data_IF_394318229748
#
_entry.id   IF_394318229748
#
_cell.length_a   1.000
_cell.length_b   1.000
_cell.length_c   1.000
_cell.angle_alpha   90.00
_cell.angle_beta   90.00
_cell.angle_gamma   90.00
#
_symmetry.space_group_name_H-M   'P 1'
#
loop_
_entity.id
_entity.type
_entity.pdbx_description
1 polymer ?
#
# COMPACT_ATOMS: atom_id res chain seq x y z
N UNK A 1 -31.02 -4.73 -25.31
CA UNK A 1 -31.09 -3.21 -24.86
C UNK A 1 -29.20 -2.68 -24.63
N UNK A 2 -28.54 -2.78 -25.60
CA UNK A 2 -27.04 -3.25 -25.63
C UNK A 2 -26.49 -1.62 -26.78
N UNK A 3 -27.14 -0.66 -27.22
CA UNK A 3 -26.80 0.56 -27.81
C UNK A 3 -26.91 1.51 -27.48
N UNK A 4 -27.38 2.20 -25.85
CA UNK A 4 -27.07 3.09 -25.52
C UNK A 4 -25.60 3.69 -24.63
N UNK A 5 -24.71 2.31 -24.44
CA UNK A 5 -23.73 2.52 -23.73
C UNK A 5 -22.55 3.00 -24.38
N UNK A 6 -22.54 2.74 -24.93
CA UNK A 6 -20.97 3.73 -26.29
C UNK A 6 -21.39 4.41 -26.80
N UNK A 7 -22.76 5.45 -26.77
CA UNK A 7 -22.79 6.78 -27.47
C UNK A 7 -22.57 7.54 -26.23
N UNK A 8 -22.55 7.28 -25.19
CA UNK A 8 -22.44 7.91 -23.23
C UNK A 8 -20.95 8.07 -23.12
N UNK A 9 -20.07 6.98 -23.26
CA UNK A 9 -18.70 7.11 -23.30
C UNK A 9 -17.89 7.94 -24.45
N UNK A 10 -18.25 7.64 -25.75
CA UNK A 10 -17.46 8.64 -26.94
C UNK A 10 -17.96 9.88 -26.12
N UNK A 11 -19.44 10.37 -26.01
CA UNK A 11 -20.05 11.76 -26.03
C UNK A 11 -18.82 12.62 -25.05
N UNK A 12 -19.06 11.59 -23.47
CA UNK A 12 -18.49 12.00 -22.27
C UNK A 12 -16.54 12.36 -22.75
N UNK A 13 -16.05 11.26 -23.78
CA UNK A 13 -14.52 11.21 -24.09
C UNK A 13 -14.17 12.75 -24.83
N UNK A 14 -15.11 13.10 -25.92
CA UNK A 14 -15.38 14.23 -26.72
C UNK A 14 -15.45 15.55 -25.74
N UNK A 15 -16.26 15.37 -24.88
CA UNK A 15 -16.59 16.45 -24.01
C UNK A 15 -15.23 16.64 -23.48
N UNK A 16 -14.78 15.79 -22.85
CA UNK A 16 -14.02 16.08 -21.52
C UNK A 16 -11.93 16.61 -23.08
N UNK A 17 -11.86 16.07 -23.99
CA UNK A 17 -11.38 16.56 -24.58
C UNK A 17 -11.09 17.87 -25.00
N UNK A 18 -12.12 18.49 -24.90
CA UNK A 18 -12.78 19.59 -25.76
C UNK A 18 -12.68 21.20 -24.79
N UNK A 19 -12.47 20.41 -23.56
CA UNK A 19 -12.65 21.72 -22.15
C UNK A 19 -11.75 22.31 -22.07
N UNK A 20 -10.48 21.84 -22.19
CA UNK A 20 -8.70 22.58 -22.12
C UNK A 20 -7.88 21.51 -22.28
N UNK A 21 -7.14 21.57 -22.98
CA UNK A 21 -5.92 20.35 -23.11
C UNK A 21 -4.64 20.40 -21.75
N UNK A 22 -4.70 21.55 -21.11
CA UNK A 22 -4.14 21.86 -20.11
C UNK A 22 -4.71 21.10 -19.05
N UNK A 23 -6.33 21.25 -18.71
CA UNK A 23 -6.54 20.59 -17.55
C UNK A 23 -7.44 19.28 -17.65
N UNK A 24 -7.02 18.97 -18.96
CA UNK A 24 -7.36 17.47 -19.34
C UNK A 24 -6.08 16.41 -19.05
N UNK A 25 -5.12 16.82 -19.25
CA UNK A 25 -3.65 16.93 -19.30
C UNK A 25 -3.25 16.47 -17.24
N UNK A 26 -4.22 17.66 -16.54
CA UNK A 26 -3.38 17.61 -15.37
C UNK A 26 -4.87 16.57 -14.93
N UNK A 27 -5.62 16.64 -15.00
CA UNK A 27 -6.70 15.80 -14.81
C UNK A 27 -6.48 14.18 -14.94
N UNK A 28 -5.92 13.66 -16.25
CA UNK A 28 -5.65 12.47 -15.97
C UNK A 28 -3.95 12.42 -15.50
N UNK A 29 -3.37 13.18 -15.21
CA UNK A 29 -1.96 12.75 -14.74
C UNK A 29 -2.34 12.86 -13.05
N UNK A 30 -3.50 12.96 -12.43
CA UNK A 30 -3.93 13.36 -11.13
C UNK A 30 -4.74 11.89 -10.80
N UNK A 31 -5.17 11.56 -12.16
CA UNK A 31 -6.02 10.27 -11.75
C UNK A 31 -4.70 9.03 -11.75
N UNK A 32 -3.52 9.01 -12.59
CA UNK A 32 -2.61 8.43 -12.44
C UNK A 32 -1.78 8.02 -11.49
N UNK A 33 -1.91 9.26 -11.08
CA UNK A 33 -1.24 9.08 -9.84
C UNK A 33 -1.95 8.35 -8.55
N UNK A 34 -3.00 8.76 -8.23
CA UNK A 34 -4.52 7.93 -7.23
C UNK A 34 -4.26 6.90 -7.49
N UNK A 35 -4.32 6.43 -9.14
CA UNK A 35 -3.62 4.77 -9.07
C UNK A 35 -2.76 4.14 -9.10
N UNK A 36 -1.55 4.90 -8.71
CA UNK A 36 -0.44 4.40 -8.37
C UNK A 36 -0.41 4.27 -6.72
N UNK A 37 -0.76 5.19 -6.12
CA UNK A 37 -1.03 5.20 -4.94
C UNK A 37 -2.05 4.34 -4.21
N UNK A 38 -3.01 4.13 -5.07
CA UNK A 38 -3.44 3.13 -4.09
C UNK A 38 -3.13 1.92 -4.64
N UNK A 39 -2.72 1.42 -5.59
CA UNK A 39 -1.80 0.31 -5.93
C UNK A 39 -0.98 -0.07 -5.15
N UNK A 40 0.14 0.91 -4.78
CA UNK A 40 0.46 0.77 -3.58
C UNK A 40 0.21 0.75 -2.17
N UNK A 41 -0.67 1.16 -1.57
CA UNK A 41 -1.48 0.60 -0.75
C UNK A 41 -1.77 -0.64 -0.68
N UNK A 42 -2.64 -0.86 -1.33
CA UNK A 42 -3.03 -2.46 -1.71
C UNK A 42 -1.80 -3.31 -1.39
N UNK A 43 -0.51 -3.16 -2.16
CA UNK A 43 0.49 -4.07 -2.41
C UNK A 43 0.95 -3.77 -0.40
N UNK A 44 1.03 -3.02 0.09
CA UNK A 44 1.41 -2.70 1.49
C UNK A 44 0.76 -3.31 2.27
N UNK A 45 -0.41 -3.06 2.17
CA UNK A 45 -1.40 -3.25 3.46
C UNK A 45 -2.02 -5.04 2.89
N UNK A 46 -2.49 -5.36 1.89
CA UNK A 46 -3.15 -6.60 1.61
C UNK A 46 -2.63 -7.63 0.49
N UNK A 47 -1.63 -7.44 -0.21
CA UNK A 47 -1.54 -8.56 -0.74
C UNK A 47 -0.07 -9.14 -0.36
N UNK A 48 0.59 -7.96 -0.01
CA UNK A 48 1.91 -8.78 1.26
C UNK A 48 1.84 -8.99 2.06
N UNK A 49 0.79 -8.59 3.30
CA UNK A 49 0.19 -9.05 4.53
C UNK A 49 -0.64 -10.42 4.36
N UNK A 50 -1.16 -10.47 3.20
CA UNK A 50 -1.50 -12.40 3.11
C UNK A 50 -0.48 -12.77 2.50
N UNK A 51 0.31 -12.54 1.78
CA UNK A 51 1.49 -13.43 1.44
C UNK A 51 2.22 -13.67 3.00
N UNK A 52 2.94 -13.15 3.41
CA UNK A 52 3.69 -13.25 4.74
C UNK A 52 2.64 -13.98 5.98
N UNK A 53 1.35 -13.71 6.17
CA UNK A 53 0.41 -14.12 7.42
C UNK A 53 0.66 -15.85 6.62
N UNK A 54 0.12 -16.16 5.22
CA UNK A 54 0.47 -17.36 4.61
C UNK A 54 1.59 -17.99 4.74
N UNK A 55 2.78 -17.56 4.73
CA UNK A 55 3.72 -17.85 5.20
C UNK A 55 4.08 -18.33 7.01
N UNK A 56 3.97 -17.55 7.51
CA UNK A 56 3.96 -17.54 8.96
C UNK A 56 2.79 -18.75 9.46
N UNK A 57 1.73 -18.97 8.98
CA UNK A 57 0.46 -20.21 9.04
C UNK A 57 1.27 -21.61 8.57
N UNK A 58 1.73 -21.45 7.77
CA UNK A 58 2.86 -22.94 7.15
C UNK A 58 3.54 -23.00 8.35
N UNK A 59 4.76 -22.23 8.66
CA UNK A 59 5.67 -22.71 9.62
C UNK A 59 4.88 -22.89 11.22
N UNK A 60 3.90 -21.85 11.42
CA UNK A 60 3.54 -22.51 12.91
C UNK A 60 2.89 -23.62 12.98
N UNK A 61 1.93 -24.13 11.68
CA UNK A 61 1.42 -25.24 11.48
C UNK A 61 1.88 -26.69 11.62
N UNK A 62 3.49 -26.16 10.91
CA UNK A 62 4.45 -27.29 11.11
C UNK A 62 4.92 -27.40 12.72
N UNK A 63 5.27 -26.20 12.70
CA UNK A 63 5.92 -26.36 14.36
C UNK A 63 4.98 -26.95 14.97
N UNK A 64 3.52 -26.64 14.85
CA UNK A 64 2.39 -27.32 15.90
C UNK A 64 2.22 -28.67 15.82
N UNK A 65 2.18 -28.77 14.68
CA UNK A 65 1.76 -30.73 14.52
C UNK A 65 2.86 -31.75 15.00
N UNK A 66 4.51 -31.28 15.14
CA UNK A 66 5.66 -31.50 15.36
C UNK A 66 5.52 -32.28 16.82
N UNK A 67 5.11 -30.93 17.64
CA UNK A 67 5.23 -30.48 18.94
C UNK A 67 3.88 -31.31 19.61
N UNK A 68 2.94 -31.47 18.66
CA UNK A 68 1.55 -32.30 19.52
C UNK A 68 1.81 -34.04 18.83
N UNK A 69 2.33 -34.18 17.80
CA UNK A 69 2.98 -35.84 17.69
C UNK A 69 4.20 -36.27 18.38
N UNK A 70 4.98 -35.78 18.57
CA UNK A 70 6.46 -35.85 19.24
C UNK A 70 5.56 -36.37 20.40
N UNK A 71 6.61 -37.47 20.95
CA UNK A 71 6.62 -38.28 22.55
C UNK A 71 7.22 -36.77 23.80
N UNK A 72 6.14 -36.76 24.71
CA UNK A 72 6.56 -35.21 26.00
C UNK A 72 7.50 -35.39 26.32
N UNK A 73 8.14 -36.49 26.87
CA UNK A 73 9.59 -36.65 27.84
C UNK A 73 11.11 -37.06 26.64
N UNK A 74 10.87 -36.88 25.33
CA UNK A 74 11.63 -36.71 24.24
C UNK A 74 12.55 -35.33 23.67
N UNK A 75 13.71 -35.96 23.67
CA UNK A 75 14.31 -34.62 23.09
C UNK A 75 13.95 -33.51 22.21
N UNK A 76 13.12 -34.45 21.22
CA UNK A 76 12.87 -33.77 19.77
C UNK A 76 11.46 -32.54 20.64
N UNK A 77 10.69 -33.31 21.73
CA UNK A 77 9.70 -32.29 22.19
C UNK A 77 10.10 -31.12 22.89
N UNK A 78 11.60 -30.59 23.42
CA UNK A 78 12.05 -30.01 24.25
C UNK A 78 12.61 -28.85 23.26
N UNK A 79 13.05 -29.55 21.89
CA UNK A 79 13.60 -28.66 20.64
C UNK A 79 12.10 -28.15 19.81
N UNK A 80 11.37 -28.95 20.08
CA UNK A 80 10.27 -28.13 19.40
C UNK A 80 9.38 -27.54 20.22
N UNK A 81 8.96 -27.66 21.04
CA UNK A 81 8.50 -25.78 22.01
C UNK A 81 8.96 -24.99 21.57
N UNK A 82 10.19 -24.51 21.67
CA UNK A 82 11.01 -23.16 21.39
C UNK A 82 11.03 -23.31 19.95
N UNK A 83 10.75 -23.96 18.74
CA UNK A 83 10.62 -23.87 17.32
C UNK A 83 8.64 -22.72 17.47
N UNK A 84 7.43 -23.41 18.39
CA UNK A 84 6.25 -23.68 18.20
C UNK A 84 6.18 -21.73 18.54
N UNK A 85 6.99 -21.70 20.06
CA UNK A 85 7.30 -20.09 20.71
C UNK A 85 7.34 -19.65 19.42
N UNK A 86 8.18 -19.47 18.30
CA UNK A 86 9.09 -18.48 17.69
C UNK A 86 7.98 -18.55 16.59
N UNK A 87 7.49 -19.54 15.84
CA UNK A 87 6.42 -19.67 14.75
C UNK A 87 5.06 -18.80 15.43
N UNK A 88 4.62 -18.82 16.66
CA UNK A 88 3.48 -18.38 16.91
C UNK A 88 3.73 -16.40 17.23
N UNK A 89 4.82 -16.63 17.44
CA UNK A 89 5.65 -14.99 17.66
C UNK A 89 5.66 -14.52 16.00
N UNK A 90 6.23 -15.15 15.09
CA UNK A 90 6.51 -14.81 13.70
C UNK A 90 5.05 -14.59 12.94
N UNK A 91 3.96 -15.66 13.36
CA UNK A 91 2.59 -15.47 12.64
C UNK A 91 2.05 -14.44 13.24
N UNK A 92 2.31 -13.82 14.35
CA UNK A 92 1.39 -13.02 15.46
C UNK A 92 2.26 -11.71 14.83
N UNK A 93 3.50 -11.28 14.45
CA UNK A 93 4.26 -10.37 13.81
C UNK A 93 3.42 -10.07 12.20
N UNK A 94 2.92 -10.81 11.56
CA UNK A 94 2.71 -11.23 10.06
C UNK A 94 1.05 -10.72 10.06
N UNK A 95 0.73 -10.96 11.17
CA UNK A 95 -0.85 -10.94 10.99
C UNK A 95 -1.08 -9.73 11.94
N UNK A 96 -0.11 -8.85 12.34
CA UNK A 96 -0.19 -7.15 13.27
C UNK A 96 -0.39 -6.33 12.26
N UNK A 97 -1.73 -5.28 12.51
CA UNK A 97 -1.44 -4.28 11.94
C UNK A 97 -0.41 -3.13 12.67
N UNK A 98 0.14 -2.24 11.67
CA UNK A 98 0.91 -1.16 12.20
C UNK A 98 0.61 -0.70 13.26
N UNK A 99 1.50 -0.29 14.87
CA UNK A 99 0.35 -0.01 15.74
C UNK A 99 0.61 1.57 15.82
N UNK A 100 -0.81 2.69 16.33
CA UNK A 100 -0.27 3.82 16.03
C UNK A 100 0.74 4.49 16.02
N UNK A 101 1.91 4.01 17.52
CA UNK A 101 2.81 4.73 17.27
C UNK A 101 3.92 4.53 16.06
N UNK A 102 4.13 3.58 15.28
CA UNK A 102 5.18 2.75 14.29
C UNK A 102 4.86 4.13 13.14
N UNK A 103 6.16 4.29 13.00
CA UNK A 103 6.45 5.31 11.91
C UNK A 103 5.65 4.80 10.33
N UNK A 104 5.51 3.56 10.49
CA UNK A 104 4.87 2.77 9.28
C UNK A 104 3.33 3.20 9.44
N UNK A 105 2.63 3.11 10.47
CA UNK A 105 1.26 3.62 10.56
C UNK A 105 1.35 5.01 9.98
N UNK A 106 2.28 6.03 10.45
CA UNK A 106 2.20 7.43 10.56
C UNK A 106 2.36 7.78 8.84
N UNK A 107 2.97 7.00 8.24
CA UNK A 107 3.10 7.10 6.55
C UNK A 107 2.26 6.53 5.94
N UNK A 108 1.83 5.56 6.44
CA UNK A 108 -0.06 5.11 5.64
C UNK A 108 -1.05 5.81 5.81
N UNK A 109 -0.80 6.90 7.28
CA UNK A 109 -1.79 8.24 7.31
C UNK A 109 -1.66 8.90 6.32
N UNK A 110 -0.64 9.58 5.99
CA UNK A 110 0.03 10.42 5.09
C UNK A 110 -0.46 9.98 3.59
N UNK A 111 -0.71 8.52 3.04
CA UNK A 111 -0.99 8.38 2.17
C UNK A 111 -2.52 8.33 2.18
N UNK A 112 -3.14 8.09 2.74
CA UNK A 112 -4.51 7.88 2.98
C UNK A 112 -5.32 9.25 3.09
N UNK A 113 -4.36 9.95 3.63
CA UNK A 113 -4.83 11.50 3.52
C UNK A 113 -4.42 12.09 2.20
N UNK A 114 -3.56 12.20 1.42
CA UNK A 114 -3.43 12.20 0.09
C UNK A 114 -4.15 11.74 -1.09
N UNK A 115 -4.34 10.50 -0.76
CA UNK A 115 -5.43 9.72 -2.01
C UNK A 115 -7.31 10.67 -1.74
N UNK A 116 -7.78 10.59 -0.32
CA UNK A 116 -8.65 11.74 0.23
C UNK A 116 -8.48 12.69 -0.19
N UNK A 117 -7.47 13.41 -0.46
CA UNK A 117 -7.56 14.86 -1.32
C UNK A 117 -7.42 15.20 -2.45
N UNK A 118 -7.20 13.84 -3.62
CA UNK A 118 -7.39 13.45 -4.72
C UNK A 118 -8.68 13.80 -5.17
N UNK A 119 -9.38 12.69 -4.18
CA UNK A 119 -10.79 12.37 -4.41
C UNK A 119 -11.44 13.89 -4.03
N UNK A 120 -11.64 14.86 -3.17
CA UNK A 120 -12.10 16.16 -2.77
C UNK A 120 -11.45 16.60 -4.09
N UNK A 121 -10.75 16.66 -4.74
CA UNK A 121 -10.15 17.52 -6.03
C UNK A 121 -11.28 17.08 -7.36
N UNK A 122 -11.46 15.30 -7.30
CA UNK A 122 -11.92 14.55 -8.16
C UNK A 122 -13.45 15.14 -7.99
N UNK A 123 -14.05 15.78 -7.32
CA UNK A 123 -15.21 16.07 -7.19
C UNK A 123 -15.77 17.65 -7.76
N UNK A 124 -14.24 18.19 -8.24
CA UNK A 124 -14.80 19.49 -9.14
C UNK A 124 -14.61 19.14 -10.52
N UNK A 125 -14.35 17.70 -10.46
CA UNK A 125 -14.37 17.71 -12.37
C UNK A 125 -15.84 17.62 -12.72
N UNK A 126 -17.13 17.17 -12.29
CA UNK A 126 -18.23 17.13 -12.55
C UNK A 126 -18.90 18.87 -12.72
N UNK A 127 -18.29 19.51 -12.07
CA UNK A 127 -18.71 21.07 -11.97
C UNK A 127 -18.02 21.76 -13.33
N UNK A 128 -16.89 21.40 -13.80
CA UNK A 128 -15.94 21.81 -14.56
C UNK A 128 -17.05 21.37 -16.02
N UNK A 129 -17.09 20.28 -16.09
CA UNK A 129 -18.18 19.70 -17.25
C UNK A 129 -19.56 19.84 -17.46
N UNK A 130 -20.00 19.97 -16.30
CA UNK A 130 -21.18 21.01 -16.59
C UNK A 130 -21.28 22.37 -17.01
N UNK A 131 -20.39 22.89 -16.42
CA UNK A 131 -20.36 24.29 -16.95
C UNK A 131 -20.24 24.46 -18.71
N UNK A 132 -19.04 23.60 -18.69
CA UNK A 132 -18.66 23.25 -20.60
C UNK A 132 -19.86 23.41 -20.96
N UNK A 133 -20.91 21.82 -20.82
CA UNK A 133 -21.82 21.43 -21.43
C UNK A 133 -22.93 22.69 -21.63
N UNK A 134 -22.96 23.72 -20.47
CA UNK A 134 -23.90 24.98 -20.41
C UNK A 134 -22.98 26.13 -21.43
N UNK A 135 -21.95 26.65 -21.30
CA UNK A 135 -21.13 27.27 -22.76
C UNK A 135 -21.61 26.91 -23.81
N UNK A 136 -21.55 25.30 -24.15
CA UNK A 136 -21.80 24.72 -25.82
C UNK A 136 -23.60 25.30 -25.87
N UNK A 137 -24.15 25.11 -24.75
CA UNK A 137 -25.76 25.09 -24.54
C UNK A 137 -25.93 26.67 -25.41
N UNK A 138 -25.04 27.25 -24.19
CA UNK A 138 -25.29 29.05 -24.83
C UNK A 138 -24.58 29.29 -26.50
N UNK A 139 -23.43 28.52 -26.88
CA UNK A 139 -23.06 29.14 -28.21
C UNK A 139 -23.82 28.21 -29.19
N UNK A 140 -24.49 27.34 -29.12
CA UNK A 140 -25.32 26.57 -29.64
C UNK A 140 -26.96 27.49 -30.28
N UNK A 141 -27.11 28.16 -29.49
CA UNK A 141 -28.23 28.92 -28.92
C UNK A 141 -28.08 30.67 -30.16
N UNK A 142 -26.35 31.27 -29.54
CA UNK A 142 -26.09 32.15 -30.12
C UNK A 142 -26.26 31.87 -31.74
N UNK A 143 -25.18 30.49 -32.25
CA UNK A 143 -25.41 30.52 -33.38
C UNK A 143 -26.34 29.90 -34.64
N UNK A 144 -27.86 29.57 -33.97
CA UNK A 144 -28.80 29.35 -34.22
C UNK A 144 -29.59 30.79 -34.71
N UNK A 145 -29.34 31.91 -33.59
CA UNK A 145 -29.64 33.17 -33.69
C UNK A 145 -28.73 33.79 -34.77
N UNK A 146 -27.66 33.49 -35.30
CA UNK A 146 -27.32 34.49 -36.53
C UNK A 146 -27.79 34.37 -37.28
N UNK A 147 -28.06 32.78 -37.49
CA UNK A 147 -28.62 32.41 -39.19
C UNK A 147 -30.30 32.11 -39.65
N UNK A 148 -30.83 33.34 -38.94
CA UNK A 148 -32.19 33.20 -39.26
C UNK A 148 -32.61 34.90 -39.35
N UNK A 149 -33.32 35.65 -40.32
CA UNK A 149 -33.52 37.11 -39.93
C UNK A 149 -35.20 37.01 -40.15
N UNK A 150 -35.60 37.11 -38.80
CA UNK A 150 -36.93 37.34 -37.87
C UNK A 150 -36.83 38.62 -36.94
N UNK A 151 -38.02 38.60 -37.04
CA UNK A 151 -38.69 40.33 -36.21
C UNK A 151 -38.22 39.54 -34.55
N UNK A 152 -37.58 40.56 -33.87
CA UNK A 152 -37.61 40.26 -32.50
C UNK A 152 -36.37 39.44 -31.46
N UNK A 153 -35.50 38.86 -33.21
CA UNK A 153 -34.25 38.29 -32.90
C UNK A 153 -33.02 39.29 -32.40
N UNK A 154 -32.84 40.52 -32.34
CA UNK A 154 -31.96 41.17 -31.90
C UNK A 154 -31.72 41.33 -30.01
N UNK A 155 -33.07 41.57 -29.23
CA UNK A 155 -33.06 41.64 -27.70
C UNK A 155 -32.70 40.08 -27.30
N UNK A 156 -33.25 38.77 -27.93
CA UNK A 156 -33.37 37.84 -27.65
C UNK A 156 -31.66 37.23 -28.09
N UNK A 157 -30.82 38.07 -28.98
CA UNK A 157 -29.56 37.34 -29.45
C UNK A 157 -28.81 38.22 -28.02
N UNK A 158 -28.71 39.31 -28.03
CA UNK A 158 -27.92 40.11 -26.93
C UNK A 158 -28.38 39.48 -25.59
N UNK A 159 -30.03 39.09 -25.08
CA UNK A 159 -29.62 38.53 -24.14
C UNK A 159 -29.01 36.80 -24.14
N UNK A 160 -29.14 35.93 -25.07
CA UNK A 160 -28.04 34.87 -25.16
C UNK A 160 -26.64 35.52 -25.41
N UNK A 161 -25.81 36.24 -25.58
CA UNK A 161 -24.54 36.63 -26.10
C UNK A 161 -24.37 36.90 -24.34
N UNK A 162 -25.14 37.64 -23.62
CA UNK A 162 -25.07 37.99 -22.00
C UNK A 162 -24.93 36.73 -21.18
N UNK A 163 -25.54 35.94 -21.49
CA UNK A 163 -25.60 34.36 -20.75
C UNK A 163 -23.91 33.07 -21.32
N UNK A 164 -23.89 33.08 -22.75
CA UNK A 164 -22.68 32.81 -23.16
C UNK A 164 -21.53 33.29 -22.85
N UNK A 165 -21.49 35.08 -22.59
CA UNK A 165 -20.62 35.43 -21.57
C UNK A 165 -20.48 35.10 -20.47
N UNK A 166 -22.00 35.32 -19.06
CA UNK A 166 -21.80 34.47 -17.96
C UNK A 166 -21.32 32.93 -17.98
N UNK A 167 -21.06 32.46 -19.01
CA UNK A 167 -20.99 31.12 -18.82
C UNK A 167 -19.46 30.28 -19.20
N UNK A 168 -19.17 31.19 -19.75
CA UNK A 168 -17.68 31.14 -20.37
C UNK A 168 -16.60 31.58 -19.17
N UNK A 169 -17.36 32.93 -18.33
CA UNK A 169 -16.31 33.62 -17.20
C UNK A 169 -16.30 32.16 -16.21
N UNK A 170 -17.92 31.88 -15.65
CA UNK A 170 -18.03 30.74 -15.00
C UNK A 170 -17.59 29.46 -15.15
N UNK A 171 -17.22 28.79 -16.32
CA UNK A 171 -16.21 27.68 -16.83
C UNK A 171 -14.93 28.32 -16.66
N UNK A 172 -14.72 29.04 -16.95
CA UNK A 172 -12.82 29.73 -16.81
C UNK A 172 -12.29 29.53 -15.34
N UNK A 173 -13.38 29.98 -14.62
CA UNK A 173 -12.91 30.30 -13.01
C UNK A 173 -12.84 28.87 -12.74
N UNK A 174 -14.07 28.10 -12.86
CA UNK A 174 -13.89 26.34 -12.44
C UNK A 174 -12.62 25.77 -13.56
N UNK A 175 -12.32 25.84 -13.84
CA UNK A 175 -10.95 25.38 -14.85
C UNK A 175 -9.80 26.02 -14.03
N UNK A 176 -9.51 27.49 -13.67
CA UNK A 176 -8.43 27.81 -12.89
C UNK A 176 -8.50 27.24 -11.35
N UNK A 177 -9.37 27.51 -11.19
CA UNK A 177 -9.79 27.45 -9.60
C UNK A 177 -9.08 25.56 -9.40
N UNK A 178 -9.76 24.55 -10.67
CA UNK A 178 -9.18 23.12 -10.48
C UNK A 178 -8.26 23.49 -10.90
N UNK A 179 -7.47 23.63 -12.00
CA UNK A 179 -5.87 23.76 -12.38
C UNK A 179 -5.04 23.59 -11.10
N UNK A 180 -5.32 25.04 -10.39
CA UNK A 180 -4.79 25.20 -9.06
C UNK A 180 -4.71 24.21 -7.67
N UNK A 181 -5.82 23.69 -7.84
CA UNK A 181 -6.03 22.58 -6.93
C UNK A 181 -5.01 21.18 -6.91
N UNK A 182 -5.46 20.74 -8.76
CA UNK A 182 -4.69 19.96 -9.02
C UNK A 182 -3.11 20.01 -8.83
N UNK A 183 -2.56 21.20 -9.64
CA UNK A 183 -1.64 21.16 -9.35
C UNK A 183 -0.52 21.19 -7.97
N UNK A 184 -1.06 21.67 -6.87
CA UNK A 184 -1.23 22.09 -5.50
C UNK A 184 -1.15 20.46 -4.94
N UNK A 185 -1.77 19.51 -5.30
CA UNK A 185 -2.09 18.00 -5.32
C UNK A 185 -0.64 17.11 -5.50
N UNK A 186 -0.70 17.88 -6.76
CA UNK A 186 0.37 16.79 -7.58
C UNK A 186 1.79 17.14 -7.21
N UNK A 187 2.01 18.36 -6.64
CA UNK A 187 2.88 18.80 -5.91
C UNK A 187 3.49 17.85 -5.04
N UNK A 188 2.76 17.03 -4.17
CA UNK A 188 3.20 16.02 -3.07
C UNK A 188 3.12 14.83 -3.87
N UNK A 189 2.73 14.49 -4.83
CA UNK A 189 2.86 12.94 -5.33
C UNK A 189 4.59 12.00 -4.70
N UNK A 190 5.29 13.03 -5.18
CA UNK A 190 6.54 12.36 -5.18
C UNK A 190 6.90 12.09 -3.68
N UNK A 191 6.34 13.18 -2.75
CA UNK A 191 6.93 12.96 -1.08
C UNK A 191 6.20 11.88 -0.93
N UNK A 192 4.47 11.47 -1.38
CA UNK A 192 3.96 10.46 -1.18
C UNK A 192 4.38 9.34 -1.27
N UNK A 193 4.67 9.14 -2.55
CA UNK A 193 5.64 8.07 -3.48
C UNK A 193 6.46 7.23 -2.29
N UNK A 194 7.65 8.45 -1.91
CA UNK A 194 8.44 7.92 -1.50
C UNK A 194 8.49 7.62 0.10
N UNK A 195 7.23 7.77 0.99
CA UNK A 195 6.64 7.61 1.98
C UNK A 195 5.86 5.77 1.83
N UNK A 196 5.41 5.71 0.28
CA UNK A 196 4.28 4.27 0.33
C UNK A 196 5.92 3.67 0.22
N UNK A 197 7.38 4.41 -0.40
CA UNK A 197 8.23 2.88 -0.74
C UNK A 197 8.98 2.94 0.41
N UNK A 198 8.91 4.08 1.23
CA UNK A 198 9.45 3.60 2.89
C UNK A 198 8.77 2.57 3.64
N UNK A 199 7.29 2.93 3.74
CA UNK A 199 6.67 1.99 4.34
C UNK A 199 6.77 0.52 4.31
N UNK A 200 6.44 0.51 2.73
CA UNK A 200 6.47 -1.06 2.40
C UNK A 200 8.10 -1.23 2.61
N UNK A 201 8.88 -1.30 3.02
CA UNK A 201 10.28 -1.62 3.24
C UNK A 201 10.12 -1.53 4.64
N UNK A 202 10.23 -0.95 5.34
CA UNK A 202 10.36 -1.17 6.55
C UNK A 202 9.31 -2.51 7.10
N UNK A 203 8.29 -2.52 6.53
CA UNK A 203 7.73 -3.27 7.10
C UNK A 203 8.40 -4.86 6.62
N UNK A 204 8.29 -4.82 5.15
CA UNK A 204 9.39 -5.86 5.00
C UNK A 204 10.63 -6.15 5.97
N UNK A 205 11.16 -5.62 6.12
CA UNK A 205 12.46 -5.55 6.79
C UNK A 205 12.04 -5.88 8.32
N UNK A 206 11.18 -5.80 8.80
CA UNK A 206 10.49 -6.08 9.75
C UNK A 206 9.79 -7.76 10.08
N UNK A 207 9.30 -7.66 9.01
CA UNK A 207 9.00 -9.22 8.76
C UNK A 207 9.80 -10.02 8.70
N UNK A 208 11.53 -9.75 7.63
CA UNK A 208 12.26 -10.92 7.31
C UNK A 208 13.40 -11.04 8.86
N UNK A 209 13.22 -9.68 9.67
CA UNK A 209 13.88 -10.15 10.88
C UNK A 209 13.21 -11.29 11.82
N UNK A 210 12.04 -11.50 12.02
CA UNK A 210 11.00 -12.08 12.91
C UNK A 210 11.02 -13.18 11.77
N UNK A 211 11.16 -13.99 10.30
CA UNK A 211 11.47 -14.59 9.83
C UNK A 211 13.17 -15.26 9.93
N UNK A 212 13.75 -14.59 10.27
CA UNK A 212 14.92 -14.78 10.53
C UNK A 212 15.47 -15.50 11.94
N UNK A 213 15.00 -14.68 12.64
CA UNK A 213 15.00 -15.27 14.17
C UNK A 213 14.01 -16.77 14.59
N UNK A 214 13.31 -17.10 13.87
CA UNK A 214 12.24 -17.86 13.40
C UNK A 214 13.16 -19.38 12.96
N UNK A 215 13.94 -18.60 11.78
CA UNK A 215 14.79 -19.82 11.10
C UNK A 215 15.85 -20.15 12.14
N UNK A 216 16.53 -19.36 12.90
CA UNK A 216 17.62 -19.41 13.56
C UNK A 216 17.52 -20.54 15.13
N UNK A 217 15.94 -20.03 15.55
CA UNK A 217 16.07 -21.32 16.18
C UNK A 217 15.91 -23.23 16.02
N UNK A 218 15.54 -22.86 14.74
CA UNK A 218 15.13 -24.17 13.74
C UNK A 218 16.25 -24.77 13.42
N UNK A 219 17.25 -24.41 12.68
CA UNK A 219 18.05 -24.26 11.89
C UNK A 219 19.73 -24.87 12.52
N UNK A 220 19.74 -23.99 14.02
CA UNK A 220 20.85 -25.12 14.93
C UNK A 220 20.30 -26.11 15.21
N UNK A 221 19.15 -26.80 15.18
CA UNK A 221 18.87 -28.29 16.09
C UNK A 221 18.52 -28.95 14.73
N UNK A 222 18.30 -28.20 13.43
CA UNK A 222 18.26 -29.17 11.88
C UNK A 222 19.20 -29.83 11.74
N UNK A 223 20.41 -28.74 12.04
CA UNK A 223 21.88 -29.24 11.71
C UNK A 223 23.13 -29.90 12.09
N UNK A 224 22.37 -30.10 13.97
CA UNK A 224 23.46 -30.80 14.71
C UNK A 224 22.84 -32.27 14.28
N UNK A 225 21.74 -32.63 13.94
CA UNK A 225 20.65 -33.78 13.60
C UNK A 225 21.05 -34.16 12.23
N UNK A 226 21.61 -33.43 11.04
CA UNK A 226 20.81 -33.79 9.75
C UNK A 226 22.04 -34.96 9.12
N UNK A 227 23.16 -34.80 9.75
CA UNK A 227 24.33 -36.09 9.25
C UNK A 227 23.63 -37.40 9.25
N UNK A 228 23.12 -37.31 10.77
CA UNK A 228 22.97 -38.52 11.35
C UNK A 228 21.29 -39.19 11.13
N UNK A 229 20.64 -38.25 10.50
CA UNK A 229 18.81 -38.24 10.11
C UNK A 229 19.22 -39.06 8.71
N UNK A 230 20.51 -38.42 8.01
CA UNK A 230 20.59 -39.04 6.23
C UNK A 230 20.84 -40.56 6.49
N UNK A 231 21.53 -40.86 7.78
CA UNK A 231 22.05 -42.29 7.83
C UNK A 231 20.56 -43.03 8.35
N UNK A 232 19.51 -42.73 8.58
CA UNK A 232 18.86 -43.17 9.23
C UNK A 232 18.13 -44.26 8.16
N UNK A 233 17.74 -45.69 8.54
CA UNK A 233 17.20 -46.42 7.94
C UNK A 233 15.99 -46.89 8.27
N UNK A 234 14.93 -46.83 7.88
CA UNK A 234 13.50 -46.70 8.59
C UNK A 234 13.11 -48.34 8.63
N UNK A 235 13.75 -49.27 7.98
CA UNK A 235 13.16 -50.32 7.70
C UNK A 235 13.64 -51.39 9.03
N UNK A 236 14.94 -50.93 10.08
CA UNK A 236 15.22 -51.98 11.28
C UNK A 236 14.22 -51.93 12.17
N UNK A 237 13.91 -53.09 12.53
CA UNK A 237 13.26 -53.36 13.58
C UNK A 237 13.89 -52.20 14.83
N UNK A 238 14.78 -52.21 15.64
CA UNK A 238 15.37 -51.47 16.21
C UNK A 238 16.28 -49.82 15.89
N UNK A 239 15.19 -48.77 15.90
CA UNK A 239 16.06 -47.41 15.69
C UNK A 239 16.43 -47.22 16.70
N UNK A 240 18.12 -47.06 16.66
CA UNK A 240 18.76 -46.73 17.79
C UNK A 240 18.53 -45.29 17.90
N UNK A 241 17.63 -44.67 18.93
CA UNK A 241 17.70 -43.18 19.00
C UNK A 241 18.56 -42.15 19.09
N UNK A 242 18.99 -41.62 18.14
CA UNK A 242 19.81 -40.46 17.81
C UNK A 242 20.34 -39.62 19.04
N UNK A 243 20.42 -40.26 20.43
CA UNK A 243 19.86 -39.12 21.78
C UNK A 243 20.90 -38.64 22.04
N UNK A 244 21.82 -38.43 21.09
CA UNK A 244 23.26 -37.45 21.54
C UNK A 244 23.42 -36.54 20.46
N UNK A 245 22.82 -36.74 19.37
CA UNK A 245 22.70 -35.46 18.43
C UNK A 245 21.09 -34.49 19.07
N UNK A 246 20.42 -35.25 19.50
CA UNK A 246 19.45 -33.93 20.03
C UNK A 246 19.63 -33.67 21.76
N UNK A 247 20.34 -34.50 22.10
CA UNK A 247 20.52 -33.44 23.16
C UNK A 247 21.70 -32.81 23.43
N UNK A 248 22.32 -32.44 22.27
CA UNK A 248 23.27 -31.51 21.95
C UNK A 248 22.48 -30.31 21.01
N UNK A 249 21.69 -30.62 20.51
CA UNK A 249 20.75 -29.82 19.70
C UNK A 249 20.00 -28.67 20.73
N UNK A 250 19.06 -29.69 21.72
CA UNK A 250 18.92 -28.95 22.65
C UNK A 250 19.45 -27.91 23.60
N UNK A 251 20.56 -28.62 24.51
CA UNK A 251 21.81 -27.57 24.77
C UNK A 251 21.98 -26.45 24.10
N UNK A 252 21.77 -26.42 22.96
CA UNK A 252 22.54 -25.00 22.28
C UNK A 252 21.78 -24.29 22.21
N UNK A 253 20.02 -24.88 22.18
CA UNK A 253 18.76 -23.95 21.65
C UNK A 253 18.70 -23.51 23.29
N UNK A 254 18.79 -23.71 24.58
CA UNK A 254 18.79 -23.25 25.57
C UNK A 254 19.77 -22.17 26.34
N UNK A 255 20.58 -22.17 25.39
CA UNK A 255 21.87 -21.26 25.45
C UNK A 255 21.49 -20.14 24.75
N UNK A 256 20.87 -19.98 24.03
CA UNK A 256 20.00 -19.18 23.16
C UNK A 256 19.41 -17.70 23.51
N UNK A 257 19.07 -17.95 24.62
CA UNK A 257 17.89 -16.82 25.48
C UNK A 257 18.40 -16.38 26.73
N UNK A 258 19.98 -16.18 26.69
CA UNK A 258 20.54 -15.11 27.36
C UNK A 258 21.34 -13.91 26.70
N UNK A 259 20.86 -14.39 25.39
CA UNK A 259 21.87 -12.81 24.41
C UNK A 259 21.30 -12.19 24.20
N UNK A 260 19.54 -11.59 24.43
CA UNK A 260 18.73 -10.77 24.02
C UNK A 260 18.94 -9.48 24.92
N UNK A 261 19.30 -9.55 25.80
CA UNK A 261 19.30 -8.15 26.68
C UNK A 261 20.70 -7.08 27.13
N UNK A 262 21.22 -7.42 26.04
CA UNK A 262 22.46 -6.25 26.03
C UNK A 262 22.52 -5.76 24.73
N UNK A 263 21.82 -4.37 24.91
CA UNK A 263 21.44 -2.80 24.07
C UNK A 263 23.01 -2.74 24.33
N UNK A 264 23.57 -2.00 23.22
CA UNK A 264 24.80 -1.75 23.83
C UNK A 264 24.73 0.15 23.73
N UNK A 265 25.35 0.38 25.12
CA UNK A 265 25.09 1.72 25.36
C UNK A 265 25.95 2.69 24.22
N UNK A 266 25.27 2.91 23.79
CA UNK A 266 25.93 4.25 22.56
C UNK A 266 26.78 5.44 23.34
N UNK A 267 27.37 4.87 23.72
CA UNK A 267 29.30 6.10 23.77
C UNK A 267 28.93 7.46 23.08
N UNK A 268 27.94 7.97 22.91
CA UNK A 268 27.96 9.38 22.00
C UNK A 268 28.61 10.50 22.47
N UNK A 269 29.98 10.53 22.10
CA UNK A 269 30.80 11.55 22.38
C UNK A 269 30.62 12.89 22.23
N UNK A 270 30.20 13.67 22.70
CA UNK A 270 29.72 14.63 22.77
C UNK A 270 30.61 16.16 22.19
N UNK A 271 30.71 16.41 21.55
CA UNK A 271 32.08 17.90 21.04
C UNK A 271 32.16 18.59 21.81
N UNK A 272 32.87 19.07 22.37
CA UNK A 272 34.22 20.00 23.58
C UNK A 272 33.42 21.49 22.48
N UNK A 273 33.49 22.80 23.30
CA UNK A 273 33.05 24.03 22.62
C UNK A 273 34.71 24.54 22.24
N UNK A 274 34.97 25.02 20.96
CA UNK A 274 36.08 25.77 20.87
C UNK A 274 35.46 27.19 21.27
N UNK A 275 36.13 27.81 22.14
CA UNK A 275 35.40 29.18 22.21
C UNK A 275 37.16 30.12 22.62
N UNK A 276 36.60 31.61 22.21
CA UNK A 276 37.21 32.33 21.97
C UNK A 276 38.91 32.37 20.71
#
# INVERSE_FOLDING_TARGET
MKKRISKVTTRKKTIEANISSAYTAAKNQLLREKKAISDALVLIHDSSAKAWVSLASTHKSFAELVDTESPIEGPLHEATTGTVTAARQFHGDASAEPSIGDNTAKMLGHIKAYLAEIESVEADFKKVETLYTETQRYEKKVGKLSSKEKDGKAVRKKRNLDKLEGARSAQQSAIDGSLERMGKTSAKFEAVMQCSQTAFWLRQDKLVKSLVALTQSARTAAEDVSEEMAKLDITMPEIKYLSKAVDNAVATMSAGDDVVTKVPESTAESPKPVAA
#
